data_IF_234039004916
#
_entry.id   IF_234039004916
#
_cell.length_a   1.000
_cell.length_b   1.000
_cell.length_c   1.000
_cell.angle_alpha   90.00
_cell.angle_beta   90.00
_cell.angle_gamma   90.00
#
_symmetry.space_group_name_H-M   'P 1'
#
loop_
_entity.id
_entity.type
_entity.pdbx_description
1 polymer ?
#
# COMPACT_ATOMS: atom_id res chain seq x y z
N UNK A 1 2.25 10.71 26.60
CA UNK A 1 3.32 10.93 25.22
C UNK A 1 2.85 9.85 24.32
N UNK A 2 1.56 10.84 23.78
CA UNK A 2 1.15 9.94 22.41
C UNK A 2 2.52 9.78 21.36
N UNK A 3 3.15 8.84 21.36
CA UNK A 3 4.17 8.55 20.26
C UNK A 3 3.95 8.32 19.42
N UNK A 4 3.35 9.93 18.23
CA UNK A 4 3.21 10.20 17.19
C UNK A 4 4.15 8.96 16.24
N UNK A 5 3.74 8.20 15.26
CA UNK A 5 4.71 7.23 15.12
C UNK A 5 5.01 7.46 13.54
N UNK A 6 6.32 8.01 13.55
CA UNK A 6 6.90 8.61 12.64
C UNK A 6 6.78 8.28 11.71
N UNK A 7 6.31 8.62 10.25
CA UNK A 7 6.20 8.27 8.80
C UNK A 7 7.47 6.83 8.56
N UNK A 8 7.34 5.88 8.20
CA UNK A 8 8.19 4.53 7.90
C UNK A 8 8.44 5.16 6.34
N UNK A 9 9.96 5.34 6.64
CA UNK A 9 10.68 5.63 5.55
C UNK A 9 10.54 4.81 4.20
N UNK A 10 10.81 5.34 2.84
CA UNK A 10 10.13 4.86 1.59
C UNK A 10 10.89 3.38 1.15
N UNK A 11 12.11 3.20 1.81
CA UNK A 11 12.89 1.67 2.13
C UNK A 11 12.31 0.88 2.76
N UNK A 12 12.04 1.28 3.90
CA UNK A 12 11.03 0.35 5.09
C UNK A 12 9.84 -0.19 4.38
N UNK A 13 9.15 1.03 3.75
CA UNK A 13 7.91 0.48 3.35
C UNK A 13 7.89 -0.29 2.00
N UNK A 14 8.79 0.20 1.11
CA UNK A 14 9.23 -0.91 -0.13
C UNK A 14 9.76 -2.53 0.45
N UNK A 15 10.77 -2.45 1.31
CA UNK A 15 11.29 -3.64 2.09
C UNK A 15 9.50 -4.30 2.79
N UNK A 16 8.59 -3.74 3.33
CA UNK A 16 7.46 -4.22 3.10
C UNK A 16 6.81 -5.05 2.05
N UNK A 17 6.50 -3.94 1.11
CA UNK A 17 6.32 -4.96 -0.06
C UNK A 17 6.70 -6.11 -0.69
N UNK A 18 8.14 -5.71 -0.49
CA UNK A 18 8.71 -7.34 -1.26
C UNK A 18 8.94 -8.22 -0.55
N UNK A 19 8.64 -8.55 0.77
CA UNK A 19 8.00 -9.34 1.59
C UNK A 19 6.67 -10.36 1.80
N UNK A 20 5.82 -9.31 0.83
CA UNK A 20 4.64 -9.57 0.52
C UNK A 20 4.22 -10.24 -0.88
N UNK A 21 5.22 -9.72 -1.57
CA UNK A 21 5.57 -10.62 -3.15
C UNK A 21 7.09 -11.28 -3.09
N UNK A 22 6.39 -12.61 -2.91
CA UNK A 22 7.91 -13.56 -2.72
C UNK A 22 8.44 -13.96 -3.94
N UNK A 23 6.88 -13.83 -5.03
CA UNK A 23 7.34 -14.07 -6.30
C UNK A 23 8.37 -13.36 -7.00
N UNK A 24 7.96 -11.63 -6.50
CA UNK A 24 8.94 -10.58 -7.22
C UNK A 24 8.12 -10.24 -8.28
N UNK A 25 6.76 -10.56 -8.47
CA UNK A 25 5.79 -10.15 -9.55
C UNK A 25 5.78 -8.19 -9.61
N UNK A 26 6.02 -7.76 -8.90
CA UNK A 26 5.75 -6.43 -8.79
C UNK A 26 4.80 -5.30 -8.23
N UNK A 27 3.51 -6.47 -8.26
CA UNK A 27 2.57 -6.30 -8.01
C UNK A 27 1.79 -6.58 -6.57
N UNK A 28 0.51 -6.18 -6.31
CA UNK A 28 -0.37 -7.05 -5.23
C UNK A 28 -1.61 -7.27 -5.97
N UNK A 29 -2.37 -7.85 -5.40
CA UNK A 29 -3.75 -7.93 -5.89
C UNK A 29 -4.83 -7.26 -4.97
N UNK A 30 -5.53 -6.58 -5.40
CA UNK A 30 -7.05 -5.64 -4.59
C UNK A 30 -6.88 -6.73 -3.42
N UNK A 31 -7.55 -7.47 -3.61
CA UNK A 31 -7.51 -8.85 -2.24
C UNK A 31 -6.59 -8.97 -1.32
N UNK A 32 -5.71 -8.60 -1.44
CA UNK A 32 -4.42 -9.19 -0.95
C UNK A 32 -4.10 -7.83 -0.28
N UNK A 33 -3.69 -6.69 -0.52
CA UNK A 33 -3.49 -5.09 -0.34
C UNK A 33 -4.80 -5.23 0.84
N UNK A 34 -6.14 -4.96 0.23
CA UNK A 34 -7.07 -4.96 1.18
C UNK A 34 -7.04 -5.41 2.51
N UNK A 35 -6.73 -6.67 2.61
CA UNK A 35 -6.55 -7.49 3.72
C UNK A 35 -5.49 -7.23 4.94
N UNK A 36 -4.65 -6.61 3.66
CA UNK A 36 -3.43 -5.85 5.26
C UNK A 36 -3.79 -4.73 5.41
N UNK A 37 -4.52 -3.91 4.73
CA UNK A 37 -4.67 -2.42 4.90
C UNK A 37 -5.75 -2.55 6.22
N UNK A 38 -6.88 -3.33 5.82
CA UNK A 38 -7.71 -4.12 7.28
C UNK A 38 -7.72 -4.48 8.24
N UNK A 39 -6.71 -5.63 8.23
CA UNK A 39 -6.17 -6.24 8.94
C UNK A 39 -5.27 -5.70 10.21
N UNK A 40 -4.34 -5.02 9.46
CA UNK A 40 -2.93 -4.80 10.25
C UNK A 40 -2.59 -3.10 10.78
N UNK A 41 -2.17 -3.47 11.85
CA UNK A 41 -1.93 -1.69 12.38
C UNK A 41 -3.56 -0.89 12.84
N UNK A 42 -3.41 0.52 12.23
CA UNK A 42 -4.79 1.10 12.23
C UNK A 42 -5.63 1.01 11.37
N UNK A 43 -6.57 -0.07 11.30
CA UNK A 43 -7.06 -0.59 10.41
C UNK A 43 -7.92 0.33 9.44
N UNK A 44 -7.30 0.48 7.94
CA UNK A 44 -8.65 1.65 6.94
C UNK A 44 -10.07 0.95 7.22
N UNK A 45 -10.73 2.15 7.31
CA UNK A 45 -12.42 1.71 7.06
C UNK A 45 -12.64 1.49 5.43
N UNK A 46 -13.70 1.00 5.08
CA UNK A 46 -14.13 1.08 3.45
C UNK A 46 -13.89 2.00 3.11
N UNK A 47 -14.66 3.04 3.76
CA UNK A 47 -14.74 4.36 2.54
C UNK A 47 -13.09 4.93 2.13
N UNK A 48 -12.15 4.76 3.09
CA UNK A 48 -10.97 5.10 3.05
C UNK A 48 -10.41 4.48 2.07
N UNK A 49 -10.20 2.76 2.54
CA UNK A 49 -9.91 2.13 0.82
C UNK A 49 -10.79 2.18 -0.49
N UNK A 50 -12.14 2.70 -0.54
CA UNK A 50 -12.86 3.14 -1.46
C UNK A 50 -12.39 4.23 -2.11
N UNK A 51 -11.76 5.38 -1.60
CA UNK A 51 -11.04 6.68 -2.10
C UNK A 51 -9.59 6.25 -2.58
N UNK A 52 -9.13 4.87 -1.88
CA UNK A 52 -7.40 4.55 -2.48
C UNK A 52 -7.57 4.02 -3.84
N UNK A 53 -8.58 3.23 -4.27
CA UNK A 53 -8.52 1.91 -5.14
C UNK A 53 -8.18 2.79 -6.05
N UNK A 54 -8.72 3.88 -6.60
CA UNK A 54 -8.84 4.65 -8.08
C UNK A 54 -7.44 5.33 -8.14
N UNK A 55 -6.58 5.55 -7.31
CA UNK A 55 -4.91 5.86 -7.03
C UNK A 55 -3.80 4.48 -7.34
N UNK A 56 -4.51 3.61 -6.72
CA UNK A 56 -3.60 2.71 -6.14
C UNK A 56 -3.85 1.56 -7.75
N UNK A 57 -5.19 0.98 -8.09
CA UNK A 57 -5.14 0.22 -9.11
C UNK A 57 -4.62 0.81 -10.39
N UNK A 58 -3.92 -0.28 -10.65
CA UNK A 58 -3.79 -0.03 -12.42
C UNK A 58 -5.18 -0.50 -13.42
N UNK A 59 -5.34 0.21 -14.22
CA UNK A 59 -6.66 0.41 -14.84
C UNK A 59 -6.89 -0.90 -15.93
N UNK A 60 -5.22 -1.18 -16.30
CA UNK A 60 -5.61 -2.28 -17.51
C UNK A 60 -5.27 -3.59 -16.69
N UNK A 61 -4.43 -3.49 -15.45
CA UNK A 61 -3.93 -4.92 -15.13
C UNK A 61 -4.94 -5.32 -13.79
N UNK A 62 -6.05 -4.24 -12.88
CA UNK A 62 -6.33 -4.60 -11.53
C UNK A 62 -5.34 -4.88 -10.34
N UNK A 63 -4.69 -4.74 -10.51
CA UNK A 63 -3.14 -4.47 -9.93
C UNK A 63 -2.67 -3.78 -8.96
N UNK A 64 -2.16 -3.99 -7.71
CA UNK A 64 -1.62 -2.66 -7.33
C UNK A 64 0.53 -2.85 -7.59
N UNK A 65 0.55 -2.03 -8.56
CA UNK A 65 2.37 -1.93 -8.65
C UNK A 65 2.61 -1.44 -7.40
N UNK A 66 3.15 -1.74 -6.45
CA UNK A 66 3.92 -1.23 -5.51
C UNK A 66 4.56 0.12 -5.75
N UNK A 67 5.37 -0.26 -6.50
CA UNK A 67 6.57 0.77 -6.10
C UNK A 67 6.01 2.20 -6.74
N UNK A 68 5.33 1.93 -7.68
CA UNK A 68 4.62 3.08 -8.81
C UNK A 68 4.09 3.87 -7.76
N UNK A 69 2.82 3.30 -7.11
CA UNK A 69 1.77 3.92 -5.89
C UNK A 69 2.98 4.52 -4.71
N UNK A 70 3.94 3.83 -4.41
CA UNK A 70 4.56 4.51 -3.48
C UNK A 70 5.35 5.66 -3.62
N UNK A 71 5.60 5.64 -5.08
CA UNK A 71 6.08 6.72 -5.66
C UNK A 71 5.20 8.09 -5.97
N UNK A 72 4.03 7.78 -6.24
CA UNK A 72 3.23 8.33 -6.38
C UNK A 72 2.29 9.22 -4.85
N UNK A 73 2.60 8.19 -3.79
CA UNK A 73 1.82 8.77 -2.30
C UNK A 73 3.50 9.38 -1.91
N UNK A 74 4.48 9.34 -2.01
CA UNK A 74 5.92 10.07 -1.85
C UNK A 74 6.35 11.68 -2.61
N UNK A 75 5.05 11.86 -3.10
CA UNK A 75 5.21 13.00 -4.44
C UNK A 75 4.23 13.80 -3.93
N UNK A 76 3.37 13.06 -2.86
CA UNK A 76 2.40 14.26 -2.13
C UNK A 76 2.50 14.38 -0.76
N UNK A 77 3.85 13.85 -0.40
CA UNK A 77 4.06 13.96 1.42
C UNK A 77 5.14 14.96 1.58
#
# INVERSE_FOLDING_TARGET
MERKMEPATPEKIIKAFKILDPENKGYLTKEHFGKLMMEEGEPFTQEEMDEMWPVAIDPITGHIPYEFYLNQLMVYL
#
